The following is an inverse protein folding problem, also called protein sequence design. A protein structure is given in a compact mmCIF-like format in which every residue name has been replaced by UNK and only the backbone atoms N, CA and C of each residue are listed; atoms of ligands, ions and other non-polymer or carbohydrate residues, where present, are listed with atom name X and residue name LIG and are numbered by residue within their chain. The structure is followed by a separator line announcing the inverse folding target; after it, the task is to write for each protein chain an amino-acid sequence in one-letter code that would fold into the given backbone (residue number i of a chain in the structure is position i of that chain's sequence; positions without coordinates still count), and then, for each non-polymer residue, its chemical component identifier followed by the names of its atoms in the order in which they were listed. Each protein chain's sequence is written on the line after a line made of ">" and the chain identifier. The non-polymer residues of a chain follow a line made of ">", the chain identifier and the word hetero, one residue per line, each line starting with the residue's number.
data_IF_563457959165
#
_entry.id   IF_563457959165
#
_cell.length_a   1.000
_cell.length_b   1.000
_cell.length_c   1.000
_cell.angle_alpha   90.00
_cell.angle_beta   90.00
_cell.angle_gamma   90.00
#
_symmetry.space_group_name_H-M   'P 1'
#
loop_
_entity.id
_entity.type
_entity.pdbx_description
1 polymer ?
#
# COMPACT_ATOMS: atom_id res chain seq x y z
N UNK A 1 -58.59 30.51 30.24
CA UNK A 1 -58.59 30.79 29.13
C UNK A 1 -56.80 30.48 29.18
N UNK A 2 -55.97 29.46 28.79
CA UNK A 2 -54.89 29.15 27.90
C UNK A 2 -55.00 28.49 26.69
N UNK A 3 -54.27 29.30 26.08
CA UNK A 3 -53.76 28.98 25.12
C UNK A 3 -52.33 28.13 24.84
N UNK A 4 -52.81 26.94 23.96
CA UNK A 4 -51.64 26.36 23.57
C UNK A 4 -51.35 26.46 22.37
N UNK A 5 -49.74 27.29 22.24
CA UNK A 5 -49.26 27.35 20.83
C UNK A 5 -48.56 26.25 20.60
N UNK A 6 -48.69 26.26 19.56
CA UNK A 6 -48.30 24.66 19.01
C UNK A 6 -46.88 25.33 17.67
N UNK A 7 -45.83 25.41 18.30
CA UNK A 7 -44.91 25.70 17.40
C UNK A 7 -44.76 24.87 16.22
N UNK A 8 -44.75 24.93 15.40
CA UNK A 8 -44.31 23.84 14.25
C UNK A 8 -43.17 24.70 13.66
N UNK A 9 -42.22 23.88 13.90
CA UNK A 9 -40.33 24.25 13.56
C UNK A 9 -40.87 23.32 12.12
N UNK A 10 -41.23 24.04 10.92
CA UNK A 10 -40.74 23.54 9.31
C UNK A 10 -39.02 24.00 9.25
N UNK A 11 -38.28 22.82 9.95
CA UNK A 11 -37.13 22.48 9.26
C UNK A 11 -36.76 22.17 8.01
N UNK A 12 -36.50 24.24 7.41
CA UNK A 12 -36.21 23.43 5.99
C UNK A 12 -35.34 23.06 5.65
N UNK A 13 -35.52 21.83 4.99
CA UNK A 13 -34.60 21.07 4.57
C UNK A 13 -33.67 21.44 3.29
N UNK A 14 -32.66 22.13 3.76
CA UNK A 14 -31.55 22.85 2.92
C UNK A 14 -31.04 21.36 1.82
N UNK A 15 -31.32 21.55 1.14
CA UNK A 15 -30.88 20.89 -0.24
C UNK A 15 -29.17 20.76 -0.63
N UNK A 16 -28.73 20.02 0.19
CA UNK A 16 -27.08 20.12 0.17
C UNK A 16 -27.28 19.29 -1.75
N UNK A 17 -26.52 20.13 -2.30
CA UNK A 17 -26.10 19.79 -3.85
C UNK A 17 -24.37 19.01 -3.71
N UNK A 18 -24.30 17.65 -4.22
CA UNK A 18 -22.83 17.27 -4.75
C UNK A 18 -22.92 16.69 -6.05
N UNK A 19 -21.07 16.91 -6.51
CA UNK A 19 -20.36 16.28 -7.36
C UNK A 19 -19.86 15.27 -7.27
N UNK A 20 -20.15 13.77 -8.17
CA UNK A 20 -19.13 12.61 -8.05
C UNK A 20 -18.53 13.16 -9.09
N UNK A 21 -17.09 13.11 -9.23
CA UNK A 21 -16.63 12.85 -10.60
C UNK A 21 -15.62 11.56 -10.75
N UNK A 22 -16.08 10.61 -11.64
CA UNK A 22 -15.34 9.01 -11.74
C UNK A 22 -14.26 9.59 -13.11
N UNK A 23 -13.19 8.90 -12.67
CA UNK A 23 -12.00 8.97 -13.66
C UNK A 23 -11.93 7.16 -13.86
N UNK A 24 -11.97 6.84 -15.17
CA UNK A 24 -11.95 5.36 -15.66
C UNK A 24 -9.73 6.01 -15.80
N UNK A 25 -9.27 4.91 -15.67
CA UNK A 25 -7.70 5.13 -15.89
C UNK A 25 -7.26 3.91 -16.70
N UNK A 26 -7.37 2.98 -16.20
CA UNK A 26 -6.78 1.37 -16.64
C UNK A 26 -8.10 0.88 -16.70
N UNK A 27 -7.63 -0.19 -17.84
CA UNK A 27 -8.51 -1.65 -18.09
C UNK A 27 -7.82 -2.38 -18.31
N UNK A 28 -7.53 -3.70 -18.16
CA UNK A 28 -6.23 -4.72 -18.64
C UNK A 28 -6.46 -6.01 -18.49
N UNK A 29 -7.29 -6.85 -19.40
CA UNK A 29 -6.99 -8.06 -19.46
C UNK A 29 -6.13 -9.01 -19.99
N UNK A 30 -4.74 -8.38 -19.23
CA UNK A 30 -3.53 -9.33 -19.64
C UNK A 30 -3.15 -9.89 -20.89
N UNK A 31 -3.33 -11.62 -20.84
CA UNK A 31 -2.96 -12.39 -22.02
C UNK A 31 -4.47 -12.34 -22.88
N UNK A 32 -5.65 -11.88 -22.79
CA UNK A 32 -7.07 -11.98 -23.44
C UNK A 32 -7.93 -13.04 -23.48
N UNK A 33 -7.82 -13.26 -22.14
CA UNK A 33 -8.80 -14.13 -21.89
C UNK A 33 -10.41 -13.74 -21.60
N UNK A 34 -11.45 -14.53 -21.83
CA UNK A 34 -12.97 -14.74 -22.16
C UNK A 34 -13.21 -15.38 -20.31
N UNK A 35 -13.94 -14.98 -19.72
CA UNK A 35 -14.58 -14.84 -18.59
C UNK A 35 -14.49 -16.63 -17.96
N UNK A 36 -15.08 -17.48 -19.37
CA UNK A 36 -14.93 -18.95 -19.05
C UNK A 36 -13.14 -19.42 -18.91
N UNK A 37 -12.49 -18.77 -19.39
CA UNK A 37 -10.83 -18.89 -18.98
C UNK A 37 -10.62 -19.26 -20.65
N UNK A 38 -11.40 -19.56 -21.58
CA UNK A 38 -10.59 -19.44 -23.07
C UNK A 38 -10.41 -18.00 -23.56
N UNK A 39 -9.38 -17.87 -24.89
CA UNK A 39 -9.28 -16.56 -25.50
C UNK A 39 -9.62 -16.12 -26.04
N UNK A 40 -9.99 -14.70 -26.23
CA UNK A 40 -10.92 -13.92 -26.84
C UNK A 40 -10.81 -14.17 -28.59
N UNK A 41 -9.67 -14.82 -29.41
CA UNK A 41 -9.73 -15.71 -30.52
C UNK A 41 -8.52 -16.58 -30.45
N UNK A 42 -8.75 -17.37 -31.22
CA UNK A 42 -8.00 -18.61 -31.31
C UNK A 42 -6.69 -18.70 -31.72
N UNK A 43 -6.43 -17.14 -32.19
CA UNK A 43 -5.10 -17.16 -33.41
C UNK A 43 -4.78 -16.02 -32.12
N UNK A 44 -4.77 -16.13 -30.74
CA UNK A 44 -3.88 -15.90 -29.81
C UNK A 44 -2.80 -15.80 -29.83
N UNK A 45 -1.98 -16.73 -30.13
CA UNK A 45 -0.52 -17.50 -29.91
C UNK A 45 -0.23 -16.31 -31.41
N UNK A 46 -0.74 -15.76 -32.06
CA UNK A 46 -0.17 -14.92 -33.18
C UNK A 46 -0.19 -13.64 -32.88
N UNK A 47 -0.41 -13.15 -31.52
CA UNK A 47 -0.55 -11.68 -30.90
C UNK A 47 -1.81 -11.43 -31.49
N UNK A 48 -2.66 -11.97 -31.74
CA UNK A 48 -4.33 -11.55 -31.72
C UNK A 48 -4.98 -11.10 -30.48
N UNK A 49 -5.53 -9.98 -30.33
CA UNK A 49 -5.98 -9.92 -28.80
C UNK A 49 -7.52 -9.26 -28.51
N UNK A 50 -8.44 -9.16 -27.93
CA UNK A 50 -9.56 -8.72 -27.82
C UNK A 50 -9.50 -7.34 -28.59
N UNK A 51 -11.06 -7.35 -28.82
CA UNK A 51 -11.63 -6.34 -29.43
C UNK A 51 -12.42 -5.89 -27.67
N UNK A 52 -12.14 -4.86 -26.90
CA UNK A 52 -13.11 -4.81 -25.85
C UNK A 52 -14.37 -3.92 -25.96
N UNK A 53 -15.59 -4.35 -25.56
CA UNK A 53 -16.16 -3.24 -25.18
C UNK A 53 -16.52 -3.16 -24.18
N UNK A 54 -16.90 -2.07 -23.75
CA UNK A 54 -17.19 -1.71 -21.58
C UNK A 54 -18.72 -0.97 -21.94
N UNK A 55 -19.25 -1.23 -20.68
CA UNK A 55 -20.20 -0.78 -19.81
C UNK A 55 -20.20 -0.64 -18.42
N UNK A 56 -20.27 0.75 -18.36
CA UNK A 56 -20.08 0.85 -16.67
C UNK A 56 -21.16 1.34 -16.07
N UNK A 57 -21.82 1.04 -14.65
CA UNK A 57 -23.06 1.51 -14.34
C UNK A 57 -22.49 1.97 -12.91
N UNK A 58 -22.99 3.19 -12.68
CA UNK A 58 -23.15 3.61 -11.48
C UNK A 58 -24.00 3.71 -10.54
N UNK A 59 -23.87 3.10 -9.18
CA UNK A 59 -25.43 3.44 -8.28
C UNK A 59 -24.98 4.43 -6.76
N UNK A 60 -26.29 5.56 -7.30
CA UNK A 60 -26.04 6.65 -6.53
C UNK A 60 -26.88 6.31 -5.31
N UNK A 61 -27.28 5.28 -4.87
CA UNK A 61 -28.86 5.22 -3.69
C UNK A 61 -27.91 4.59 -2.47
N UNK A 62 -28.56 5.08 -1.57
CA UNK A 62 -28.12 5.05 0.10
C UNK A 62 -27.72 3.38 0.42
N UNK A 63 -28.37 2.96 0.00
CA UNK A 63 -28.11 1.45 0.47
C UNK A 63 -27.41 0.71 -0.41
N UNK A 64 -27.08 1.26 -1.73
CA UNK A 64 -26.86 0.35 -2.96
C UNK A 64 -27.64 -0.41 -3.45
N UNK A 65 -27.26 -1.44 -4.23
CA UNK A 65 -28.14 -2.19 -4.32
C UNK A 65 -27.00 -3.59 -4.43
N UNK A 66 -27.60 -4.83 -4.44
CA UNK A 66 -26.94 -6.07 -4.51
C UNK A 66 -26.31 -6.16 -5.21
N UNK A 67 -26.90 -5.49 -6.24
CA UNK A 67 -25.80 -5.91 -8.00
C UNK A 67 -26.05 -4.64 -8.55
N UNK A 68 -24.92 -3.41 -8.75
CA UNK A 68 -24.88 -2.57 -9.64
C UNK A 68 -24.92 -2.59 -10.80
N UNK A 69 -24.35 -4.15 -11.43
CA UNK A 69 -24.71 -3.87 -13.12
C UNK A 69 -26.29 -4.21 -13.26
N UNK A 70 -26.79 -4.81 -12.57
CA UNK A 70 -28.02 -5.16 -13.09
C UNK A 70 -29.77 -4.41 -12.16
N UNK A 71 -28.73 -3.16 -11.67
CA UNK A 71 -29.89 -3.15 -11.19
C UNK A 71 -30.69 -1.35 -12.35
N UNK A 72 -32.21 -1.51 -11.96
CA UNK A 72 -33.12 -0.69 -12.84
C UNK A 72 -32.85 0.49 -12.06
N UNK A 73 -32.25 1.30 -10.91
CA UNK A 73 -31.74 2.35 -10.66
C UNK A 73 -30.19 2.64 -10.46
N UNK A 74 -29.60 2.03 -11.65
CA UNK A 74 -28.09 2.47 -11.91
C UNK A 74 -27.97 3.05 -12.72
N UNK A 75 -27.28 4.47 -13.25
CA UNK A 75 -26.96 4.69 -14.38
C UNK A 75 -25.86 3.72 -15.24
N UNK A 76 -26.07 3.35 -16.18
CA UNK A 76 -25.81 2.38 -17.07
C UNK A 76 -25.29 3.41 -18.48
N UNK A 77 -24.01 3.23 -18.93
CA UNK A 77 -23.67 3.89 -19.88
C UNK A 77 -22.20 3.25 -21.34
N UNK A 78 -22.73 3.30 -21.86
CA UNK A 78 -21.88 2.18 -22.90
C UNK A 78 -20.88 2.69 -23.53
N UNK A 79 -19.44 2.30 -23.09
CA UNK A 79 -18.27 2.96 -23.83
C UNK A 79 -18.32 3.00 -25.17
N UNK A 80 -19.07 1.62 -26.10
CA UNK A 80 -18.88 1.21 -27.24
C UNK A 80 -17.27 0.14 -27.09
N UNK A 81 -17.11 -0.15 -28.55
CA UNK A 81 -15.76 -1.10 -28.66
C UNK A 81 -14.38 0.04 -28.62
N UNK A 82 -14.07 -0.07 -26.92
CA UNK A 82 -12.56 0.91 -26.58
C UNK A 82 -11.33 0.37 -26.80
N UNK A 83 -10.94 -0.94 -27.66
CA UNK A 83 -9.88 -1.20 -28.01
C UNK A 83 -10.21 -1.91 -29.56
N UNK A 84 -9.30 -1.74 -30.65
CA UNK A 84 -8.91 -2.57 -31.74
C UNK A 84 -7.74 -3.99 -31.40
N UNK A 85 -8.30 -5.04 -31.03
CA UNK A 85 -6.98 -5.61 -31.24
C UNK A 85 -6.13 -5.49 -30.28
N UNK A 86 -6.59 -5.25 -28.76
CA UNK A 86 -6.02 -4.75 -27.79
C UNK A 86 -6.99 -5.18 -26.30
N UNK A 87 -5.32 -6.36 -25.56
CA UNK A 87 -5.88 -6.46 -24.42
C UNK A 87 -5.95 -5.60 -23.26
N UNK A 88 -6.04 -3.99 -23.51
CA UNK A 88 -5.59 -3.26 -22.60
C UNK A 88 -5.60 -1.76 -23.38
N UNK A 89 -6.64 -1.09 -21.92
CA UNK A 89 -7.27 0.36 -22.32
C UNK A 89 -6.53 1.26 -21.45
N UNK A 90 -5.67 2.53 -21.55
CA UNK A 90 -5.27 3.42 -20.82
C UNK A 90 -6.36 4.69 -21.27
N UNK A 91 -7.32 4.85 -20.00
CA UNK A 91 -8.02 6.20 -20.62
C UNK A 91 -7.81 7.37 -20.36
N UNK A 92 -7.75 8.12 -21.77
CA UNK A 92 -7.40 9.67 -21.63
C UNK A 92 -8.52 10.40 -21.21
N UNK A 93 -8.57 12.02 -21.24
CA UNK A 93 -9.55 12.89 -20.96
C UNK A 93 -9.92 13.01 -22.49
N UNK A 94 -11.00 12.09 -22.86
CA UNK A 94 -11.65 11.69 -23.79
C UNK A 94 -12.96 11.71 -23.51
N UNK A 95 -13.98 11.23 -24.52
CA UNK A 95 -15.00 10.61 -24.47
C UNK A 95 -14.73 9.33 -24.51
N UNK A 96 -15.74 8.15 -24.53
CA UNK A 96 -15.70 6.81 -24.89
C UNK A 96 -17.43 6.44 -24.93
N UNK A 97 -17.70 6.53 -25.94
CA UNK A 97 -18.84 6.45 -26.60
C UNK A 97 -19.87 7.21 -25.85
N UNK A 98 -20.87 7.20 -24.67
CA UNK A 98 -21.71 8.07 -24.00
C UNK A 98 -20.56 8.47 -22.66
N UNK A 99 -19.68 8.00 -22.58
CA UNK A 99 -18.68 8.43 -21.09
C UNK A 99 -18.16 9.41 -21.59
N UNK A 100 -17.88 10.48 -20.99
CA UNK A 100 -16.77 11.66 -20.94
C UNK A 100 -15.81 11.16 -20.04
N UNK A 101 -14.45 11.43 -19.93
CA UNK A 101 -13.84 10.82 -19.16
C UNK A 101 -12.82 12.07 -18.73
N UNK A 102 -12.90 12.48 -17.00
CA UNK A 102 -13.40 12.00 -16.45
C UNK A 102 -15.09 12.51 -16.05
N UNK A 103 -15.98 11.18 -15.51
CA UNK A 103 -17.36 11.37 -15.94
C UNK A 103 -17.82 12.18 -15.05
N UNK A 104 -18.43 13.34 -14.75
CA UNK A 104 -19.47 13.91 -13.81
C UNK A 104 -20.94 13.53 -13.74
N UNK A 105 -21.33 13.04 -12.23
CA UNK A 105 -22.78 12.93 -11.98
C UNK A 105 -22.75 14.08 -10.81
N UNK A 106 -23.80 15.22 -11.31
CA UNK A 106 -24.51 15.67 -10.81
C UNK A 106 -25.90 15.23 -10.01
N UNK A 107 -26.34 15.27 -8.37
CA UNK A 107 -27.55 15.13 -7.60
C UNK A 107 -27.79 16.88 -6.86
N UNK A 108 -28.72 16.64 -7.35
CA UNK A 108 -29.28 17.82 -6.97
C UNK A 108 -30.49 17.43 -6.00
N UNK A 109 -30.48 16.28 -5.80
CA UNK A 109 -31.69 16.02 -4.61
C UNK A 109 -31.00 14.74 -3.25
N UNK A 110 -30.12 15.58 -2.31
CA UNK A 110 -29.96 14.54 -1.46
C UNK A 110 -28.39 14.94 -0.51
N UNK A 111 -27.67 13.73 -0.06
CA UNK A 111 -26.50 14.06 0.45
C UNK A 111 -26.09 13.23 -0.01
N UNK A 112 -24.84 13.57 -0.39
CA UNK A 112 -23.75 11.99 -0.84
C UNK A 112 -24.10 10.81 0.35
N UNK A 113 -24.13 9.89 0.18
CA UNK A 113 -23.87 8.71 1.12
C UNK A 113 -23.13 7.24 0.20
N UNK A 114 -22.32 7.90 -0.51
CA UNK A 114 -21.32 6.75 -1.22
C UNK A 114 -21.70 6.59 -2.64
N UNK A 115 -21.35 5.52 -3.23
CA UNK A 115 -22.02 5.27 -4.22
C UNK A 115 -20.98 3.50 -4.82
N UNK A 116 -21.82 2.82 -5.81
CA UNK A 116 -21.04 1.73 -6.12
C UNK A 116 -20.80 1.84 -8.17
N UNK A 117 -19.47 1.01 -7.87
CA UNK A 117 -19.17 1.33 -9.41
C UNK A 117 -19.59 -0.47 -10.46
N UNK A 118 -19.80 -0.79 -11.16
CA UNK A 118 -19.86 -1.87 -12.10
C UNK A 118 -18.84 -1.39 -13.49
N UNK A 119 -17.87 -2.09 -13.79
CA UNK A 119 -17.74 -2.03 -15.56
C UNK A 119 -17.78 -3.80 -15.67
N UNK A 120 -18.81 -3.52 -17.04
CA UNK A 120 -18.94 -4.93 -17.41
C UNK A 120 -18.08 -5.10 -18.60
N UNK A 121 -16.99 -5.98 -19.00
CA UNK A 121 -16.37 -6.24 -20.40
C UNK A 121 -16.77 -7.31 -21.10
N UNK A 122 -16.89 -7.16 -22.54
CA UNK A 122 -17.20 -8.09 -23.81
C UNK A 122 -16.32 -7.86 -24.46
N UNK A 123 -15.98 -9.18 -25.34
CA UNK A 123 -14.96 -9.23 -26.79
C UNK A 123 -16.88 -8.56 -27.99
N UNK A 124 -15.75 -7.63 -28.50
CA UNK A 124 -16.96 -6.79 -29.21
C UNK A 124 -17.86 -7.27 -30.38
N UNK A 125 -17.34 -8.80 -30.69
CA UNK A 125 -17.46 -9.19 -32.02
C UNK A 125 -18.87 -10.27 -31.73
N UNK A 126 -18.18 -10.75 -30.75
CA UNK A 126 -19.21 -12.61 -30.12
C UNK A 126 -19.51 -12.03 -29.07
N UNK A 127 -19.82 -10.47 -28.30
CA UNK A 127 -20.38 -10.32 -27.34
C UNK A 127 -19.95 -11.43 -25.94
N UNK A 128 -19.18 -12.01 -25.86
CA UNK A 128 -18.80 -13.14 -24.73
C UNK A 128 -18.46 -12.18 -23.98
N UNK A 129 -18.17 -12.39 -22.54
CA UNK A 129 -18.16 -12.16 -21.31
C UNK A 129 -16.56 -11.98 -21.15
N UNK A 130 -15.80 -10.58 -20.73
CA UNK A 130 -14.46 -11.36 -20.69
C UNK A 130 -14.18 -11.19 -19.07
N UNK A 131 -15.04 -9.91 -18.64
CA UNK A 131 -15.31 -9.51 -17.05
C UNK A 131 -16.73 -8.81 -16.43
N UNK A 132 -16.81 -8.86 -15.48
CA UNK A 132 -17.49 -8.29 -14.26
C UNK A 132 -16.79 -7.91 -13.34
N UNK A 133 -16.57 -6.31 -12.74
CA UNK A 133 -16.09 -6.02 -11.96
C UNK A 133 -17.18 -5.00 -11.22
N UNK A 134 -17.55 -5.62 -10.43
CA UNK A 134 -18.40 -4.99 -9.53
C UNK A 134 -17.24 -4.46 -7.95
N UNK A 135 -17.19 -2.56 -7.97
CA UNK A 135 -16.53 -1.98 -7.16
C UNK A 135 -17.18 -2.14 -5.54
N UNK A 136 -16.93 -2.75 -3.95
CA UNK A 136 -17.86 -2.44 -3.15
C UNK A 136 -17.77 -1.29 -2.78
N UNK A 137 -18.80 -0.77 -1.96
CA UNK A 137 -19.62 0.49 -1.83
C UNK A 137 -18.61 1.69 -1.54
N UNK A 138 -18.55 2.41 -2.03
CA UNK A 138 -17.73 3.64 -1.83
C UNK A 138 -18.31 4.29 -0.77
N UNK A 139 -18.28 4.58 0.71
CA UNK A 139 -19.05 5.47 1.67
C UNK A 139 -18.68 6.63 1.20
N UNK A 140 -19.50 7.83 2.25
CA UNK A 140 -19.05 8.96 2.13
C UNK A 140 -18.04 9.68 3.32
N UNK A 141 -17.23 9.02 3.94
CA UNK A 141 -16.34 9.29 4.35
C UNK A 141 -15.02 9.29 3.37
N UNK A 142 -14.97 8.68 2.23
CA UNK A 142 -14.27 8.34 1.15
C UNK A 142 -14.39 9.35 -0.07
N UNK A 143 -13.76 10.92 0.19
CA UNK A 143 -14.28 11.44 -0.56
C UNK A 143 -13.59 11.54 -1.63
N UNK A 144 -12.35 12.06 -1.86
CA UNK A 144 -11.39 11.53 -2.95
C UNK A 144 -10.88 9.76 -2.41
N UNK A 145 -10.36 9.63 -3.70
CA UNK A 145 -9.33 8.27 -3.75
C UNK A 145 -9.31 7.39 -4.83
N UNK A 146 -8.59 6.67 -5.05
CA UNK A 146 -8.60 5.46 -5.97
C UNK A 146 -8.82 3.91 -5.44
N UNK A 147 -9.16 3.19 -6.47
CA UNK A 147 -9.16 1.97 -6.17
C UNK A 147 -9.10 1.23 -7.49
N UNK A 148 -8.44 0.14 -7.58
CA UNK A 148 -7.38 -0.77 -8.30
C UNK A 148 -8.89 -2.19 -7.74
N UNK A 149 -9.25 -2.81 -8.97
CA UNK A 149 -9.89 -4.36 -8.40
C UNK A 149 -9.26 -5.51 -9.37
N UNK A 150 -8.87 -6.05 -9.27
CA UNK A 150 -8.43 -7.28 -9.81
C UNK A 150 -9.57 -8.58 -9.38
N UNK A 151 -10.01 -8.88 -10.57
CA UNK A 151 -10.89 -10.20 -10.35
C UNK A 151 -10.07 -11.38 -9.95
N UNK A 152 -9.88 -12.73 -9.48
CA UNK A 152 -9.72 -13.58 -9.60
C UNK A 152 -10.09 -15.09 -10.56
N UNK A 153 -9.41 -15.09 -11.64
CA UNK A 153 -10.83 -16.18 -12.27
C UNK A 153 -10.32 -17.66 -11.94
N UNK A 154 -11.63 -18.34 -12.16
CA UNK A 154 -12.23 -19.61 -11.13
C UNK A 154 -10.93 -20.50 -11.22
N UNK A 155 -9.77 -20.76 -12.21
CA UNK A 155 -9.17 -21.71 -12.17
C UNK A 155 -7.63 -20.86 -11.59
N UNK A 156 -7.36 -19.54 -10.96
CA UNK A 156 -6.21 -19.68 -9.82
C UNK A 156 -4.94 -19.51 -10.95
N UNK A 157 -4.97 -19.73 -12.16
CA UNK A 157 -3.81 -19.31 -13.08
C UNK A 157 -3.41 -18.77 -13.78
N UNK A 158 -4.40 -18.15 -14.11
CA UNK A 158 -4.83 -17.07 -15.16
C UNK A 158 -4.74 -15.40 -14.73
N UNK A 159 -3.81 -14.97 -15.60
CA UNK A 159 -3.48 -13.40 -15.57
C UNK A 159 -4.80 -12.19 -15.17
N UNK A 160 -4.84 -11.90 -14.18
CA UNK A 160 -6.00 -11.18 -13.74
C UNK A 160 -6.54 -10.12 -14.52
N UNK A 161 -7.74 -9.73 -14.48
CA UNK A 161 -8.24 -8.43 -15.29
C UNK A 161 -8.14 -7.46 -14.26
N UNK A 162 -7.25 -6.54 -14.78
CA UNK A 162 -7.29 -5.13 -13.33
C UNK A 162 -7.94 -4.21 -14.18
N UNK A 163 -8.56 -3.37 -13.53
CA UNK A 163 -9.36 -2.15 -13.63
C UNK A 163 -8.99 -1.11 -12.12
N UNK A 164 -8.56 -0.03 -13.13
CA UNK A 164 -8.25 1.16 -12.22
C UNK A 164 -8.76 2.33 -12.57
N UNK A 165 -9.50 2.82 -11.33
CA UNK A 165 -10.44 4.08 -11.49
C UNK A 165 -10.51 4.85 -10.08
N UNK A 166 -10.31 6.09 -10.22
CA UNK A 166 -10.37 7.18 -9.53
C UNK A 166 -11.78 8.05 -9.41
N UNK A 167 -12.09 8.78 -7.85
CA UNK A 167 -12.87 9.68 -8.00
C UNK A 167 -12.69 10.82 -6.96
N UNK A 168 -13.85 11.93 -7.10
CA UNK A 168 -13.81 12.57 -6.29
C UNK A 168 -14.82 12.94 -6.07
N UNK A 169 -15.66 13.54 -4.73
CA UNK A 169 -17.13 14.46 -4.34
C UNK A 169 -16.22 15.67 -3.67
N UNK A 170 -17.04 16.57 -4.55
CA UNK A 170 -17.31 17.81 -4.00
C UNK A 170 -18.83 18.50 -3.68
N UNK A 171 -19.34 18.87 -2.92
CA UNK A 171 -20.29 19.61 -2.60
C UNK A 171 -20.42 19.40 -0.72
N UNK A 172 -21.91 19.97 -0.40
CA UNK A 172 -22.21 19.63 1.25
C UNK A 172 -22.02 18.68 1.58
N UNK A 173 -21.29 17.84 2.44
CA UNK A 173 -21.04 16.54 2.99
C UNK A 173 -21.91 16.74 4.41
N UNK A 174 -23.03 16.64 4.96
CA UNK A 174 -23.76 16.55 6.47
C UNK A 174 -23.18 15.08 6.88
N UNK A 175 -21.88 15.11 7.54
CA UNK A 175 -21.61 14.04 8.31
C UNK A 175 -22.03 14.15 9.39
N UNK A 176 -23.24 12.74 9.51
CA UNK A 176 -23.74 12.78 10.23
C UNK A 176 -22.91 12.86 11.79
N UNK A 177 -23.68 13.75 12.76
CA UNK A 177 -22.42 13.88 13.71
C UNK A 177 -22.28 12.04 14.68
N UNK A 178 -21.49 12.33 14.87
CA UNK A 178 -21.29 10.90 15.29
C UNK A 178 -22.05 10.41 16.43
N UNK A 179 -22.86 10.47 16.90
CA UNK A 179 -23.60 9.71 18.23
C UNK A 179 -23.16 8.21 18.62
N UNK A 180 -21.94 8.02 18.84
CA UNK A 180 -21.85 6.84 19.44
C UNK A 180 -22.53 6.68 20.09
N UNK A 181 -23.30 5.47 19.82
CA UNK A 181 -23.84 3.93 21.04
C UNK A 181 -22.62 3.05 21.25
N UNK A 182 -22.55 2.80 22.50
CA UNK A 182 -21.77 1.70 23.19
C UNK A 182 -21.68 0.48 22.27
N UNK A 183 -20.41 0.62 21.55
CA UNK A 183 -20.76 -0.81 20.97
C UNK A 183 -19.89 -1.37 21.60
N UNK A 184 -20.33 -2.66 21.54
CA UNK A 184 -19.99 -4.21 22.05
C UNK A 184 -19.05 -4.58 20.44
N UNK A 185 -17.97 -4.74 20.73
CA UNK A 185 -17.03 -4.82 20.12
C UNK A 185 -17.17 -6.37 19.90
N UNK A 186 -17.29 -7.40 18.53
CA UNK A 186 -16.86 -8.97 18.64
C UNK A 186 -15.68 -8.51 18.89
N UNK A 187 -15.30 -10.13 19.49
CA UNK A 187 -13.59 -10.12 20.05
C UNK A 187 -12.83 -11.07 19.07
N UNK A 188 -12.04 -10.12 18.49
CA UNK A 188 -11.17 -10.44 17.84
C UNK A 188 -9.72 -10.10 19.01
N UNK A 189 -9.73 -11.09 19.50
CA UNK A 189 -8.18 -10.43 20.29
C UNK A 189 -6.96 -9.49 19.81
N UNK A 190 -7.54 -8.55 21.03
CA UNK A 190 -6.40 -7.56 20.75
C UNK A 190 -5.10 -7.80 20.20
N UNK A 191 -4.27 -7.05 19.36
CA UNK A 191 -3.04 -7.55 19.63
C UNK A 191 -2.35 -6.78 20.88
N UNK A 192 -1.75 -7.65 21.92
CA UNK A 192 -1.31 -6.52 23.07
C UNK A 192 0.65 -6.53 22.22
N UNK A 193 0.60 -5.33 21.97
CA UNK A 193 1.82 -4.50 21.91
C UNK A 193 2.11 -3.80 22.96
N UNK A 194 3.46 -3.97 22.83
CA UNK A 194 3.99 -3.83 24.27
C UNK A 194 4.31 -1.97 24.17
N UNK A 195 4.20 -1.22 25.02
CA UNK A 195 4.35 -0.13 24.74
C UNK A 195 5.55 0.42 25.63
N UNK A 196 6.71 0.29 24.43
CA UNK A 196 8.04 0.19 25.21
C UNK A 196 8.73 1.79 25.01
N UNK A 197 7.97 2.63 25.89
CA UNK A 197 9.03 3.96 25.97
C UNK A 197 8.39 4.86 27.30
N UNK A 198 9.14 5.31 27.95
CA UNK A 198 8.90 6.53 28.94
C UNK A 198 8.64 7.88 28.20
N UNK A 199 7.62 8.27 27.88
CA UNK A 199 7.65 10.30 27.29
C UNK A 199 6.10 9.99 27.46
N UNK A 200 5.65 11.11 27.25
CA UNK A 200 4.33 11.71 26.49
C UNK A 200 3.73 11.13 25.15
N UNK A 201 4.23 10.01 24.63
CA UNK A 201 3.57 9.91 23.21
C UNK A 201 4.03 8.33 22.85
N UNK A 202 2.67 8.02 22.84
CA UNK A 202 2.56 6.26 22.33
C UNK A 202 2.88 6.22 21.09
N UNK A 203 4.03 5.02 21.24
CA UNK A 203 4.09 4.76 19.43
C UNK A 203 3.75 3.00 19.35
N UNK A 204 3.59 2.90 18.74
CA UNK A 204 3.68 1.62 17.60
C UNK A 204 4.94 0.89 17.08
N UNK A 205 5.31 -0.25 17.57
CA UNK A 205 6.65 -1.31 16.84
C UNK A 205 5.93 -1.70 15.65
N UNK A 206 6.69 -1.43 14.37
CA UNK A 206 6.16 -1.79 13.02
C UNK A 206 7.40 -2.56 13.02
N UNK A 207 8.73 -2.63 13.26
CA UNK A 207 9.72 -3.51 13.30
C UNK A 207 10.65 -3.89 13.99
N UNK A 208 11.13 -4.63 14.25
CA UNK A 208 12.54 -4.90 15.44
C UNK A 208 13.35 -5.70 15.14
N UNK A 209 14.26 -5.99 14.94
CA UNK A 209 15.40 -6.85 15.20
C UNK A 209 16.26 -6.83 16.07
N UNK A 210 16.81 -8.22 16.62
CA UNK A 210 16.91 -8.19 18.12
C UNK A 210 18.11 -9.25 17.94
N UNK A 211 18.77 -10.34 18.85
CA UNK A 211 19.62 -10.81 18.73
C UNK A 211 19.38 -12.07 19.36
N UNK A 212 18.09 -12.64 19.38
CA UNK A 212 17.40 -14.00 19.36
C UNK A 212 17.04 -14.62 18.26
N UNK A 213 17.71 -15.37 17.73
CA UNK A 213 17.80 -15.86 15.70
C UNK A 213 16.64 -16.86 15.47
N UNK A 214 15.86 -17.45 16.99
CA UNK A 214 15.08 -18.41 16.89
C UNK A 214 14.03 -17.66 17.34
N UNK A 215 13.72 -16.23 17.64
CA UNK A 215 12.08 -15.49 17.69
C UNK A 215 11.75 -15.38 16.12
N UNK A 216 12.35 -15.28 14.99
CA UNK A 216 11.44 -15.25 13.44
C UNK A 216 13.14 -15.37 12.41
N UNK A 217 12.31 -15.77 11.47
CA UNK A 217 12.91 -15.92 10.26
C UNK A 217 12.79 -14.49 9.44
N UNK A 218 13.47 -13.80 8.58
CA UNK A 218 13.32 -12.97 7.81
C UNK A 218 13.89 -13.22 6.51
N UNK A 219 14.79 -14.63 6.28
CA UNK A 219 14.86 -14.71 5.54
C UNK A 219 13.80 -15.60 4.38
N UNK A 220 12.86 -14.74 4.20
CA UNK A 220 11.88 -15.25 3.70
C UNK A 220 11.69 -14.62 1.84
N UNK A 221 11.17 -15.98 0.92
CA UNK A 221 11.42 -15.58 -0.49
C UNK A 221 9.99 -15.01 -1.15
N UNK A 222 9.16 -15.49 -0.30
CA UNK A 222 7.72 -15.00 -0.75
C UNK A 222 6.98 -13.57 -0.19
N UNK A 223 6.65 -12.81 -1.19
CA UNK A 223 6.03 -11.29 -0.84
C UNK A 223 5.03 -12.00 0.20
N UNK A 224 4.06 -13.09 -0.34
CA UNK A 224 2.83 -12.59 1.34
C UNK A 224 3.07 -13.21 2.35
N UNK A 225 4.32 -13.53 2.71
CA UNK A 225 4.71 -13.58 4.27
C UNK A 225 4.91 -12.85 4.67
N UNK A 226 5.44 -11.21 4.10
CA UNK A 226 5.29 -10.07 4.76
C UNK A 226 3.78 -9.25 5.08
N UNK A 227 2.81 -9.90 4.27
CA UNK A 227 1.62 -9.41 4.23
C UNK A 227 0.94 -9.15 6.10
N UNK A 228 1.48 -10.37 6.43
CA UNK A 228 0.80 -10.60 7.98
C UNK A 228 2.06 -10.30 8.89
N UNK A 229 1.88 -10.19 10.66
CA UNK A 229 2.88 -10.36 11.60
C UNK A 229 3.51 -11.61 11.61
N UNK A 230 5.18 -11.03 11.83
CA UNK A 230 6.27 -12.37 12.00
C UNK A 230 6.48 -11.67 13.36
N UNK A 231 6.70 -13.38 13.92
CA UNK A 231 7.59 -13.20 15.50
C UNK A 231 7.07 -12.16 16.27
N UNK A 232 7.81 -11.70 16.98
CA UNK A 232 7.30 -11.22 18.63
C UNK A 232 7.64 -9.82 18.84
N UNK A 233 6.91 -8.39 19.40
CA UNK A 233 7.79 -7.51 19.33
C UNK A 233 8.51 -7.41 20.56
N UNK A 234 9.43 -6.77 20.92
CA UNK A 234 10.28 -6.60 22.01
C UNK A 234 11.84 -6.04 21.61
N UNK A 235 12.63 -5.74 22.62
CA UNK A 235 14.16 -5.15 22.06
C UNK A 235 14.70 -6.35 21.85
N UNK A 236 14.67 -7.69 21.84
CA UNK A 236 15.87 -8.84 21.95
C UNK A 236 15.20 -9.76 20.65
N UNK A 237 14.22 -9.17 20.25
CA UNK A 237 13.14 -9.82 19.21
C UNK A 237 12.79 -9.81 17.65
N UNK A 238 13.11 -10.25 16.86
CA UNK A 238 12.87 -10.02 15.58
C UNK A 238 11.46 -10.14 15.33
N UNK A 239 10.89 -8.62 15.12
CA UNK A 239 9.42 -8.65 15.07
C UNK A 239 8.72 -7.87 13.46
N UNK A 240 8.10 -7.91 12.65
CA UNK A 240 7.27 -7.41 11.56
C UNK A 240 5.73 -7.51 11.72
N UNK A 241 5.68 -5.96 11.74
CA UNK A 241 4.10 -5.99 12.58
C UNK A 241 2.98 -6.68 10.81
N UNK A 242 3.91 -6.80 9.60
CA UNK A 242 2.50 -6.89 8.67
C UNK A 242 2.14 -5.46 8.04
N UNK A 243 2.89 -5.76 6.45
CA UNK A 243 2.46 -4.94 5.29
C UNK A 243 0.90 -4.54 5.33
N UNK A 244 -0.18 -5.62 5.65
CA UNK A 244 -1.36 -5.08 5.66
C UNK A 244 -1.72 -4.41 7.04
N UNK A 245 -1.08 -4.38 8.26
CA UNK A 245 -1.23 -4.05 9.82
C UNK A 245 -1.06 -2.80 9.31
N UNK A 246 0.31 -2.70 8.85
CA UNK A 246 1.00 -1.11 8.39
C UNK A 246 0.17 -0.28 7.53
N UNK A 247 -0.29 -0.90 6.54
CA UNK A 247 -1.21 -0.13 5.61
C UNK A 247 -2.53 0.61 6.32
N UNK A 248 -3.10 -0.55 7.49
CA UNK A 248 -4.47 -0.25 7.82
C UNK A 248 -3.96 1.03 9.01
N UNK A 249 -3.09 1.00 9.69
CA UNK A 249 -2.71 2.10 10.59
C UNK A 249 -2.39 3.04 10.45
N UNK A 250 -1.23 3.42 9.10
CA UNK A 250 -1.21 4.33 8.36
C UNK A 250 -2.40 4.68 7.58
N UNK A 251 -3.34 4.60 6.89
CA UNK A 251 -4.26 4.45 5.90
C UNK A 251 -5.54 4.58 6.33
N UNK A 252 -6.22 4.29 7.38
CA UNK A 252 -7.61 3.41 8.00
C UNK A 252 -7.85 4.69 8.75
N UNK A 253 -7.13 5.90 9.61
CA UNK A 253 -7.33 6.83 10.01
C UNK A 253 -7.27 8.41 9.55
N UNK A 254 -7.88 9.16 9.51
CA UNK A 254 -7.83 10.59 9.04
C UNK A 254 -6.39 10.68 10.00
N UNK A 255 -5.23 10.35 10.45
CA UNK A 255 -4.35 10.54 11.83
C UNK A 255 -3.25 10.78 10.97
N UNK A 256 -2.42 11.28 10.53
CA UNK A 256 -1.09 11.10 10.21
C UNK A 256 -0.14 10.94 10.79
N UNK A 257 0.92 10.05 10.66
CA UNK A 257 2.09 9.38 11.35
C UNK A 257 2.99 9.80 11.14
N UNK A 258 4.21 9.55 11.66
CA UNK A 258 5.63 9.94 11.51
C UNK A 258 6.07 8.60 12.34
N UNK A 259 7.16 8.47 11.54
CA UNK A 259 8.49 7.10 11.91
C UNK A 259 9.38 7.12 12.47
N UNK A 260 10.01 6.82 13.36
CA UNK A 260 11.81 6.92 13.53
C UNK A 260 12.37 5.51 13.75
N UNK A 261 13.06 5.40 13.80
CA UNK A 261 13.96 4.17 13.09
C UNK A 261 15.40 4.53 14.28
N UNK A 262 15.72 3.75 15.01
CA UNK A 262 16.82 3.49 15.51
C UNK A 262 17.81 2.56 15.20
N UNK A 263 19.13 2.46 15.34
CA UNK A 263 20.09 1.59 15.48
C UNK A 263 20.74 1.36 16.21
N UNK A 264 21.66 -0.08 16.30
CA UNK A 264 22.06 0.18 17.37
C UNK A 264 23.08 -1.02 16.96
N UNK A 265 24.43 -0.78 17.54
CA UNK A 265 25.63 -1.84 16.96
C UNK A 265 25.88 -1.84 18.67
N UNK A 266 25.67 -3.55 18.96
CA UNK A 266 25.90 -3.96 20.27
C UNK A 266 24.55 -2.89 21.46
N UNK A 267 25.34 -2.47 22.44
CA UNK A 267 24.38 -1.43 23.60
C UNK A 267 24.16 -0.28 23.02
N UNK A 268 25.12 0.62 21.67
CA UNK A 268 25.47 1.44 21.38
C UNK A 268 24.49 2.12 20.72
N UNK A 269 23.58 3.19 20.73
CA UNK A 269 23.06 4.01 19.75
C UNK A 269 23.73 4.17 18.49
N UNK A 270 24.24 3.96 17.24
CA UNK A 270 24.74 4.78 16.10
C UNK A 270 24.10 5.44 15.31
N UNK A 271 22.80 5.19 14.85
CA UNK A 271 22.45 6.35 14.16
C UNK A 271 20.66 6.33 14.62
N UNK A 272 20.11 7.93 14.74
CA UNK A 272 18.46 7.50 14.88
C UNK A 272 18.47 8.40 13.69
N UNK A 273 16.84 8.23 12.78
CA UNK A 273 16.83 9.20 11.80
C UNK A 273 14.83 9.25 12.01
N UNK A 274 14.26 10.20 11.42
CA UNK A 274 13.09 10.40 11.89
C UNK A 274 12.52 11.20 10.24
N UNK A 275 10.98 10.29 10.67
CA UNK A 275 10.58 10.35 8.93
C UNK A 275 9.09 10.93 9.04
N UNK A 276 8.54 11.88 8.31
CA UNK A 276 7.14 12.65 8.31
C UNK A 276 6.40 12.02 6.97
N UNK A 277 4.87 11.87 7.59
CA UNK A 277 3.92 11.19 7.08
C UNK A 277 4.15 9.99 6.05
N UNK A 278 4.34 9.61 7.80
CA UNK A 278 4.85 7.88 6.72
C UNK A 278 3.55 7.02 6.66
N UNK A 279 3.47 6.24 5.48
CA UNK A 279 2.79 5.37 5.28
C UNK A 279 2.54 4.37 4.78
N UNK A 280 2.56 3.25 4.36
CA UNK A 280 2.24 2.06 3.85
C UNK A 280 1.41 2.11 2.78
N UNK A 281 1.44 1.84 1.03
CA UNK A 281 0.22 1.79 0.20
C UNK A 281 -0.14 0.06 0.75
N UNK A 282 -1.33 -0.03 -0.35
CA UNK A 282 -2.07 -1.19 0.17
C UNK A 282 -1.59 -2.38 -1.10
N UNK A 283 -1.50 -3.58 -0.64
CA UNK A 283 -1.45 -4.88 -1.80
C UNK A 283 -1.72 -4.22 -3.71
N UNK A 284 -2.27 -3.46 -4.01
CA UNK A 284 -2.62 -2.31 -5.28
C UNK A 284 -1.47 -2.18 -5.39
N UNK A 285 -0.84 -1.20 -4.71
CA UNK A 285 0.75 -0.34 -4.61
C UNK A 285 1.55 -1.24 -4.52
N UNK A 286 1.78 -2.83 -4.35
CA UNK A 286 2.78 -3.41 -3.77
C UNK A 286 3.15 -3.11 -2.46
N UNK A 287 2.54 -2.35 -1.58
CA UNK A 287 2.69 -1.92 -0.23
C UNK A 287 3.74 -0.93 0.01
N UNK A 288 3.44 0.14 -1.34
CA UNK A 288 4.46 1.12 -1.87
C UNK A 288 4.99 2.21 -0.56
N UNK A 289 6.24 1.99 -0.66
CA UNK A 289 6.49 3.25 0.63
C UNK A 289 6.27 4.65 0.72
N UNK A 290 5.54 5.44 1.51
CA UNK A 290 5.61 7.07 1.41
C UNK A 290 6.19 7.31 2.78
N UNK A 291 6.75 8.66 2.49
CA UNK A 291 6.96 9.65 3.52
C UNK A 291 8.46 10.48 2.99
N UNK A 292 8.49 11.33 4.11
CA UNK A 292 9.97 12.37 3.63
C UNK A 292 10.54 12.16 4.67
N UNK A 293 11.59 12.56 4.38
CA UNK A 293 12.58 11.90 5.91
C UNK A 293 12.94 14.16 6.20
N UNK A 294 13.11 14.34 7.73
CA UNK A 294 13.19 15.13 7.73
C UNK A 294 14.41 16.00 7.57
N UNK A 295 15.68 15.58 6.90
CA UNK A 295 16.78 16.00 6.59
C UNK A 295 17.39 15.79 5.21
N UNK A 296 16.37 16.15 4.42
CA UNK A 296 16.59 15.94 2.85
C UNK A 296 16.70 14.57 2.41
N UNK A 297 17.57 14.75 1.03
CA UNK A 297 18.13 13.20 0.13
C UNK A 297 19.67 13.17 0.46
N UNK A 298 20.07 12.73 1.83
CA UNK A 298 21.67 12.86 2.16
C UNK A 298 21.99 11.37 2.60
N UNK A 299 20.56 10.45 3.17
CA UNK A 299 20.77 9.22 3.93
C UNK A 299 19.88 8.25 4.54
N UNK A 300 19.98 7.19 4.83
CA UNK A 300 18.36 6.48 5.06
C UNK A 300 17.52 6.32 4.00
N UNK A 301 16.57 5.92 4.51
CA UNK A 301 15.28 5.90 3.61
C UNK A 301 15.26 7.00 2.29
N UNK A 302 15.54 8.09 2.76
CA UNK A 302 16.10 8.97 1.66
C UNK A 302 17.10 9.22 0.69
N UNK A 303 17.81 8.36 1.09
CA UNK A 303 19.07 8.27 -0.23
C UNK A 303 19.18 7.69 -1.18
N UNK A 304 19.79 8.86 -1.98
CA UNK A 304 19.87 8.73 -3.22
C UNK A 304 18.73 8.77 -4.16
N UNK A 305 18.86 8.83 -5.86
CA UNK A 305 17.99 9.16 -6.32
C UNK A 305 18.08 8.12 -7.35
N UNK A 306 16.83 7.21 -7.04
CA UNK A 306 15.66 7.26 -6.40
C UNK A 306 15.90 6.12 -5.06
N UNK A 307 15.26 7.24 -4.08
CA UNK A 307 14.65 6.33 -2.80
C UNK A 307 14.11 5.38 -2.58
N UNK A 308 14.51 4.61 -1.16
CA UNK A 308 13.69 3.76 -0.91
C UNK A 308 12.01 4.45 -0.62
N UNK A 309 11.55 5.70 -0.53
CA UNK A 309 10.17 6.24 -0.16
C UNK A 309 9.72 6.27 -2.13
N UNK A 310 8.59 6.13 -2.38
CA UNK A 310 7.85 6.07 -3.50
C UNK A 310 8.45 4.52 -4.23
N UNK A 311 9.20 3.50 -3.17
CA UNK A 311 9.50 2.06 -4.05
C UNK A 311 8.28 1.37 -3.50
N UNK A 312 7.95 0.24 -4.17
CA UNK A 312 7.26 -0.88 -3.77
C UNK A 312 7.77 -1.88 -3.01
N UNK A 313 6.87 -2.82 -2.47
CA UNK A 313 7.88 -3.57 -1.63
C UNK A 313 8.12 -4.55 -2.35
N UNK A 314 9.21 -5.30 -1.84
CA UNK A 314 9.85 -6.55 -3.35
C UNK A 314 10.59 -7.42 -2.46
N UNK A 315 10.43 -8.93 -2.64
CA UNK A 315 11.29 -9.83 -2.06
C UNK A 315 12.06 -10.45 -3.10
N UNK A 316 12.97 -11.77 -3.23
CA UNK A 316 13.37 -12.62 -4.19
C UNK A 316 12.45 -12.89 -4.79
N UNK A 317 11.12 -13.34 -4.87
CA UNK A 317 10.56 -14.13 -6.08
C UNK A 317 9.71 -13.00 -6.44
N UNK A 318 9.20 -11.74 -6.12
CA UNK A 318 8.27 -10.59 -6.30
C UNK A 318 9.30 -9.18 -6.24
N UNK A 319 10.24 -9.13 -7.01
CA UNK A 319 11.34 -8.33 -6.68
C UNK A 319 10.42 -6.97 -7.57
N UNK A 320 10.28 -5.85 -6.58
CA UNK A 320 10.03 -4.68 -7.33
C UNK A 320 10.43 -3.37 -7.18
N UNK A 321 11.91 -3.51 -6.96
CA UNK A 321 12.91 -2.43 -6.84
C UNK A 321 13.60 -1.80 -7.66
N UNK A 322 14.41 -1.15 -8.15
CA UNK A 322 15.08 -0.77 -8.70
C UNK A 322 15.46 -2.02 -10.06
N UNK A 323 15.56 -1.16 -11.59
CA UNK A 323 16.04 -2.60 -12.39
C UNK A 323 17.27 -3.31 -11.91
N UNK A 324 17.71 -4.32 -12.27
CA UNK A 324 18.53 -5.76 -11.11
C UNK A 324 19.65 -4.87 -11.84
N UNK A 325 20.23 -4.53 -13.30
CA UNK A 325 21.49 -3.59 -13.56
C UNK A 325 22.31 -2.50 -12.94
N UNK A 326 21.32 -2.22 -11.83
CA UNK A 326 21.36 -0.99 -11.17
C UNK A 326 22.09 -0.94 -9.49
N UNK A 327 21.26 -2.44 -9.52
CA UNK A 327 21.07 -2.76 -8.14
C UNK A 327 22.10 -4.00 -7.43
N UNK A 328 22.84 -3.63 -6.89
CA UNK A 328 23.54 -5.20 -6.69
C UNK A 328 22.85 -6.06 -5.49
N UNK A 329 21.91 -5.42 -5.32
CA UNK A 329 21.18 -6.21 -4.15
C UNK A 329 20.56 -7.69 -5.27
N UNK A 330 20.38 -7.51 -6.97
CA UNK A 330 19.89 -7.85 -7.71
C UNK A 330 20.79 -9.16 -7.91
N UNK A 331 22.31 -8.61 -7.53
CA UNK A 331 22.83 -9.86 -8.08
C UNK A 331 23.15 -10.91 -6.91
N UNK A 332 22.45 -10.62 -5.95
CA UNK A 332 22.58 -11.63 -4.48
C UNK A 332 21.41 -12.39 -5.13
N UNK A 333 19.81 -11.79 -5.54
CA UNK A 333 19.10 -12.51 -5.95
C UNK A 333 19.47 -13.81 -6.96
N UNK A 334 20.49 -14.01 -7.43
CA UNK A 334 20.51 -14.55 -8.25
C UNK A 334 21.61 -15.93 -8.09
N UNK A 335 22.00 -15.13 -6.71
CA UNK A 335 22.79 -16.59 -5.66
C UNK A 335 21.74 -17.36 -5.17
N UNK A 336 21.05 -18.63 -5.30
CA UNK A 336 20.73 -19.64 -5.30
C UNK A 336 20.92 -19.63 -3.20
N UNK A 337 22.13 -19.33 -2.44
CA UNK A 337 21.83 -19.43 -1.03
C UNK A 337 21.58 -17.88 -0.46
N UNK A 338 21.21 -17.02 -1.60
CA UNK A 338 21.42 -15.44 -1.13
C UNK A 338 19.66 -15.18 -1.09
N UNK A 339 19.19 -15.10 0.30
CA UNK A 339 18.19 -14.33 0.29
C UNK A 339 18.29 -12.96 0.95
N UNK A 340 17.76 -12.13 0.41
CA UNK A 340 17.79 -10.48 0.83
C UNK A 340 16.41 -10.11 0.84
N UNK A 341 15.88 -11.38 1.85
CA UNK A 341 13.92 -10.80 2.28
C UNK A 341 13.34 -10.09 2.30
N UNK A 342 12.69 -9.32 2.44
CA UNK A 342 11.55 -8.09 1.79
C UNK A 342 11.21 -6.73 2.33
N UNK A 343 11.89 -5.79 1.01
CA UNK A 343 12.47 -4.75 1.86
C UNK A 343 11.62 -3.46 0.08
N UNK A 344 11.50 -2.23 1.03
CA UNK A 344 11.56 -1.29 -0.44
C UNK A 344 12.66 -0.96 -1.01
N UNK A 345 13.05 -1.47 -2.48
CA UNK A 345 14.50 -1.68 -2.29
C UNK A 345 14.84 -0.66 -3.91
N UNK A 346 14.52 1.24 -3.36
CA UNK A 346 14.60 1.68 -3.89
C UNK A 346 16.04 2.53 -4.21
N UNK A 347 16.63 2.67 -3.07
CA UNK A 347 18.21 2.87 -3.19
C UNK A 347 19.38 1.93 -3.33
N UNK A 348 18.45 0.72 -3.23
CA UNK A 348 19.54 -0.85 -3.63
C UNK A 348 20.30 -1.16 -2.24
N UNK A 349 20.85 0.60 -1.04
CA UNK A 349 21.94 0.00 -0.13
C UNK A 349 20.84 -0.40 1.00
N UNK A 350 20.02 -0.15 1.48
CA UNK A 350 18.83 -0.35 2.47
C UNK A 350 18.56 -1.34 2.75
N UNK A 351 18.22 -2.15 3.80
CA UNK A 351 17.29 -3.15 4.10
C UNK A 351 17.60 -3.70 5.91
N UNK A 352 16.55 -3.25 6.12
CA UNK A 352 16.41 -3.80 7.62
C UNK A 352 15.96 -4.73 8.21
N UNK A 353 15.32 -5.70 6.75
CA UNK A 353 14.81 -7.02 6.79
C UNK A 353 16.27 -8.20 6.45
N UNK A 354 17.25 -7.63 5.92
CA UNK A 354 18.59 -8.13 5.86
C UNK A 354 18.84 -9.47 6.73
N UNK A 355 19.54 -10.33 6.30
CA UNK A 355 20.14 -11.36 6.99
C UNK A 355 21.03 -10.43 8.31
N UNK A 356 20.64 -11.66 9.81
CA UNK A 356 20.77 -11.60 11.08
C UNK A 356 22.62 -12.20 11.33
N UNK A 357 23.40 -11.06 11.01
CA UNK A 357 25.00 -11.51 11.23
C UNK A 357 25.02 -11.45 13.10
N UNK A 358 25.03 -12.66 13.99
CA UNK A 358 25.75 -12.53 15.03
C UNK A 358 26.58 -11.88 14.93
N UNK A 359 27.07 -10.89 16.45
CA UNK A 359 28.07 -9.94 16.72
C UNK A 359 29.01 -10.64 16.80
N UNK A 360 29.53 -12.24 17.01
CA UNK A 360 30.41 -12.84 17.15
C UNK A 360 30.90 -13.67 16.17
N UNK A 361 30.65 -13.25 15.14
CA UNK A 361 30.54 -14.08 13.70
C UNK A 361 31.72 -13.27 12.85
N UNK A 362 32.72 -14.93 12.04
CA UNK A 362 34.10 -13.79 11.27
C UNK A 362 33.10 -13.08 10.70
N UNK A 363 31.97 -13.19 10.04
CA UNK A 363 31.86 -11.55 8.94
C UNK A 363 31.75 -10.79 9.37
N UNK A 364 32.16 -9.91 10.43
CA UNK A 364 32.60 -8.25 11.15
C UNK A 364 34.32 -8.71 10.34
N UNK A 365 34.28 -7.21 10.06
CA UNK A 365 35.35 -6.51 9.81
C UNK A 365 35.66 -6.12 11.33
N UNK A 366 34.62 -5.22 11.85
CA UNK A 366 34.79 -4.70 12.74
C UNK A 366 33.66 -4.32 13.40
N UNK A 367 33.79 -5.42 14.59
CA UNK A 367 32.29 -5.63 15.90
C UNK A 367 32.09 -4.63 16.75
N UNK A 368 33.01 -3.79 16.45
CA UNK A 368 32.82 -2.16 17.79
C UNK A 368 32.11 -1.13 16.47
N UNK A 369 32.07 -1.00 15.36
CA UNK A 369 31.71 -0.18 14.44
C UNK A 369 30.35 -1.30 13.28
N UNK A 370 30.37 -2.31 13.76
CA UNK A 370 29.24 -3.52 13.26
C UNK A 370 29.73 -3.39 11.72
N UNK A 371 30.54 -3.16 11.02
CA UNK A 371 30.90 -3.23 9.90
C UNK A 371 31.26 -4.83 9.25
N UNK A 372 30.70 -4.81 8.62
CA UNK A 372 31.36 -6.74 7.80
C UNK A 372 32.39 -6.92 6.64
N UNK A 373 33.03 -7.87 6.63
CA UNK A 373 34.01 -8.09 5.49
C UNK A 373 33.35 -8.71 4.80
N UNK A 374 33.25 -8.23 3.72
CA UNK A 374 32.70 -7.72 2.03
C UNK A 374 32.58 -9.08 1.49
N UNK A 375 34.01 -9.27 1.81
CA UNK A 375 34.71 -10.88 1.22
C UNK A 375 34.06 -12.04 2.17
N UNK A 376 33.32 -11.90 3.34
CA UNK A 376 32.63 -13.00 4.06
C UNK A 376 31.26 -13.24 4.21
N UNK A 377 31.02 -11.48 4.00
CA UNK A 377 29.24 -11.95 4.21
C UNK A 377 28.82 -12.40 2.79
N UNK A 378 29.24 -13.11 1.79
CA UNK A 378 28.92 -13.26 0.34
C UNK A 378 27.36 -13.53 0.32
N UNK A 379 26.60 -13.76 0.84
CA UNK A 379 25.41 -14.32 0.63
C UNK A 379 24.19 -13.72 0.60
N UNK A 380 24.45 -12.11 1.91
CA UNK A 380 23.38 -11.42 2.07
C UNK A 380 23.48 -9.69 2.40
N UNK A 381 22.56 -9.04 2.42
CA UNK A 381 22.36 -7.69 3.33
C UNK A 381 22.34 -8.22 4.35
N UNK A 382 23.46 -7.76 5.23
CA UNK A 382 22.84 -7.23 6.73
C UNK A 382 22.11 -6.26 6.99
N UNK A 383 21.73 -6.35 8.55
CA UNK A 383 20.66 -5.17 8.88
C UNK A 383 21.08 -3.78 8.55
N UNK A 384 20.66 -3.38 7.62
CA UNK A 384 21.63 -2.06 7.07
C UNK A 384 21.01 -0.73 6.69
N UNK A 385 21.27 0.40 6.74
CA UNK A 385 20.97 1.78 5.71
C UNK A 385 22.14 2.55 5.69
N UNK A 386 22.20 3.33 4.68
CA UNK A 386 23.06 4.07 4.21
C UNK A 386 22.91 5.19 5.42
N UNK A 387 24.27 5.31 6.47
CA UNK A 387 24.64 6.11 7.15
C UNK A 387 25.17 7.34 7.19
N UNK A 388 25.55 7.66 6.18
CA UNK A 388 26.91 9.07 5.90
C UNK A 388 26.11 9.60 4.59
N UNK A 389 26.49 10.91 4.59
CA UNK A 389 26.35 12.07 3.47
C UNK A 389 27.87 11.45 2.11
N UNK A 390 27.14 10.63 1.67
CA UNK A 390 27.98 10.34 0.71
C UNK A 390 27.44 10.50 -0.79
N UNK A 391 28.32 11.76 -1.68
CA UNK A 391 27.95 11.42 -3.29
C UNK A 391 27.32 9.85 -3.65
N UNK A 392 26.67 9.79 -4.34
CA UNK A 392 25.87 8.30 -5.32
C UNK A 392 27.11 7.78 -6.00
N UNK A 393 28.19 7.21 -5.54
CA UNK A 393 29.02 7.14 -6.26
C UNK A 393 28.04 6.04 -7.71
N UNK A 394 28.79 6.42 -8.94
CA UNK A 394 28.06 6.41 -10.17
C UNK A 394 27.73 4.50 -10.75
N UNK A 395 28.51 3.92 -9.54
CA UNK A 395 28.23 2.73 -9.90
C UNK A 395 27.16 2.36 -9.26
N UNK A 396 26.61 2.88 -8.27
CA UNK A 396 25.48 1.90 -7.48
C UNK A 396 25.38 1.77 -6.57
N UNK A 397 26.61 1.46 -6.16
CA UNK A 397 27.19 0.56 -4.93
C UNK A 397 27.98 1.90 -3.80
N UNK A 398 26.72 1.88 -3.08
CA UNK A 398 27.44 2.53 -1.45
C UNK A 398 26.51 1.75 -0.55
N UNK A 399 27.15 0.65 -0.46
CA UNK A 399 27.15 -0.45 0.77
C UNK A 399 27.83 0.26 1.82
N UNK A 400 28.00 0.36 2.78
CA UNK A 400 28.34 0.98 4.11
C UNK A 400 29.05 -0.23 4.52
N UNK A 401 28.79 -1.43 4.67
CA UNK A 401 28.51 -2.67 5.27
C UNK A 401 28.48 -2.68 6.36
N UNK A 402 27.40 -2.21 7.02
CA UNK A 402 27.21 -2.38 8.85
C UNK A 402 26.07 -2.74 8.53
N UNK A 403 26.14 -3.74 9.45
CA UNK A 403 24.89 -4.84 10.07
C UNK A 403 24.36 -4.30 11.57
N UNK A 404 23.50 -3.80 11.55
CA UNK A 404 23.20 -3.65 12.90
C UNK A 404 22.63 -5.01 13.93
N UNK A 405 23.30 -4.91 15.20
CA UNK A 405 22.42 -5.80 16.11
C UNK A 405 21.38 -5.61 16.19
N UNK A 406 20.93 -4.61 16.72
CA UNK A 406 19.22 -4.36 16.56
C UNK A 406 19.02 -2.85 15.97
N UNK A 407 18.17 -2.94 15.71
CA UNK A 407 17.03 -1.86 14.82
C UNK A 407 15.69 -2.11 15.17
N UNK A 408 14.98 -0.93 15.51
CA UNK A 408 13.79 -0.57 15.41
C UNK A 408 12.88 0.22 14.93
N UNK A 409 11.69 0.23 14.09
CA UNK A 409 11.07 1.05 13.39
C UNK A 409 9.59 1.29 14.19
N UNK A 410 9.87 2.35 14.37
CA UNK A 410 8.33 2.87 15.56
C UNK A 410 7.26 3.92 14.91
N UNK A 411 5.95 3.91 14.98
CA UNK A 411 5.26 5.47 14.26
C UNK A 411 4.96 5.56 15.47
N UNK A 412 4.46 7.35 15.04
CA UNK A 412 3.83 7.85 16.43
C UNK A 412 2.83 8.68 15.42
N UNK A 413 1.89 9.40 16.18
CA UNK A 413 0.96 10.27 15.63
C UNK A 413 1.56 11.49 15.28
N UNK A 414 1.50 12.64 14.49
CA UNK A 414 1.77 13.46 14.13
C UNK A 414 1.39 14.90 15.13
N UNK A 415 0.50 14.56 15.22
CA UNK A 415 -0.56 15.77 16.86
C UNK A 415 -0.25 15.37 17.89
N UNK A 416 0.47 14.00 17.71
CA UNK A 416 0.88 14.26 19.68
C UNK A 416 1.79 15.03 19.95
N UNK A 417 1.84 15.13 21.77
CA UNK A 417 2.88 16.32 22.22
C UNK A 417 4.28 15.39 22.31
N UNK A 418 5.19 15.84 21.05
CA UNK A 418 6.51 15.90 21.23
C UNK A 418 7.15 14.57 20.01
N UNK A 419 8.55 15.12 19.47
CA UNK A 419 9.37 13.83 18.86
C UNK A 419 9.44 12.98 19.98
N UNK A 420 9.35 11.65 19.96
CA UNK A 420 10.07 10.94 21.27
C UNK A 420 11.65 11.16 21.40
N UNK A 421 11.95 11.30 22.68
CA UNK A 421 13.43 12.00 22.83
C UNK A 421 14.43 10.86 23.54
N UNK A 422 14.23 9.86 24.13
CA UNK A 422 14.90 8.85 24.80
C UNK A 422 14.54 7.62 24.31
N UNK A 423 15.40 6.62 23.89
CA UNK A 423 15.28 5.17 23.86
C UNK A 423 16.05 4.42 24.35
N UNK A 424 15.59 3.68 25.06
CA UNK A 424 16.48 2.68 25.88
C UNK A 424 16.97 1.22 25.62
N UNK A 425 16.12 1.33 23.90
CA UNK A 425 16.24 0.01 22.53
C UNK A 425 17.37 -0.24 22.66
N UNK A 426 18.65 0.29 22.98
CA UNK A 426 20.15 -0.15 22.95
C UNK A 426 20.58 -0.96 24.15
N UNK A 427 19.70 -0.33 25.11
CA UNK A 427 20.52 -0.46 26.89
C UNK A 427 19.93 -1.68 27.38
N UNK A 428 18.95 -2.64 26.48
CA UNK A 428 18.70 -3.91 26.70
C UNK A 428 19.51 -5.08 26.54
#
# INVERSE_FOLDING_TARGET
>A
MKSLAIFILLLGYVSSEFSLTILLNEFNNGQGFLANGEHCSSFWFAGIQCNIQLTVSVDLTPKGSDNPCNNNKTTTINLGNVTSNSNRILFSEQSYGSWKNPQIFNNQDGFYDGFQLCVVAREATTGALIDTIVADRIDSHRVNDFAYWSNERLNGTIDPTLTLFAWTVVGDMDFPPVTRPPVTVPTTTPLNLPDDFQGNTAQTVIQSRGEDPANADFDMLEFDNFKSPIGTPGPKNHFWFGLDNMNLLTTGRNIQYNMTIVFCCKNTQIARQFYNSFKVGDASTYYKLQGKADHGQQYGLSYGPPSDFGTKFGTNQSYNGLPRSICPASSLLDNPEGNIGGWWFGSCSNNLNGHYYPIDDETFADKNQCTLDQTKARASFGIGIELNNGPVSGSGESLNWISATRVRMAVYRADGNGVPTTSNFCDN
#
